data_IF_516833349417
#
_entry.id   IF_516833349417
#
_cell.length_a   1.000
_cell.length_b   1.000
_cell.length_c   1.000
_cell.angle_alpha   90.00
_cell.angle_beta   90.00
_cell.angle_gamma   90.00
#
_symmetry.space_group_name_H-M   'P 1'
#
loop_
_entity.id
_entity.type
_entity.pdbx_description
1 polymer ?
#
# COMPACT_ATOMS: atom_id res chain seq x y z
N UNK A 1 18.49 -36.49 20.21
CA UNK A 1 17.11 -35.42 19.65
C UNK A 1 17.07 -34.07 20.08
N UNK A 2 17.50 -33.46 18.93
CA UNK A 2 18.18 -32.22 18.89
C UNK A 2 17.02 -31.13 18.57
N UNK A 3 16.36 -30.32 19.45
CA UNK A 3 15.08 -29.17 19.33
C UNK A 3 15.66 -28.57 18.51
N UNK A 4 15.19 -28.21 17.22
CA UNK A 4 15.06 -26.77 15.97
C UNK A 4 14.52 -26.16 16.68
N UNK A 5 14.82 -25.44 17.45
CA UNK A 5 14.24 -24.08 17.97
C UNK A 5 14.11 -23.13 16.61
N UNK A 6 13.58 -23.07 15.47
CA UNK A 6 13.25 -22.45 14.56
C UNK A 6 12.95 -21.05 14.79
N UNK A 7 13.91 -19.98 14.42
CA UNK A 7 13.87 -18.44 14.55
C UNK A 7 12.84 -18.53 13.50
N UNK A 8 11.98 -18.39 12.98
CA UNK A 8 11.22 -18.00 11.99
C UNK A 8 12.19 -15.85 11.78
N UNK A 9 12.82 -16.44 10.77
CA UNK A 9 13.95 -15.12 10.28
C UNK A 9 12.33 -13.86 9.70
N UNK A 10 12.79 -12.50 10.10
CA UNK A 10 11.93 -12.21 9.53
C UNK A 10 10.99 -12.16 8.07
N UNK A 11 11.95 -12.39 7.17
CA UNK A 11 11.95 -12.81 5.78
C UNK A 11 10.61 -14.27 5.94
N UNK A 12 10.23 -14.80 7.03
CA UNK A 12 9.64 -16.03 6.75
C UNK A 12 8.17 -15.25 7.06
N UNK A 13 8.02 -14.50 8.23
CA UNK A 13 7.00 -13.87 8.66
C UNK A 13 5.92 -13.25 7.57
N UNK A 14 7.02 -12.33 6.50
CA UNK A 14 6.39 -11.65 5.51
C UNK A 14 6.20 -12.73 4.57
N UNK A 15 6.54 -13.83 4.30
CA UNK A 15 6.51 -14.74 3.38
C UNK A 15 4.51 -14.91 3.20
N UNK A 16 4.33 -15.51 4.52
CA UNK A 16 3.05 -15.72 4.98
C UNK A 16 2.21 -14.73 4.89
N UNK A 17 2.39 -13.63 5.29
CA UNK A 17 1.65 -12.52 4.69
C UNK A 17 0.93 -12.22 3.32
N UNK A 18 1.76 -11.95 2.56
CA UNK A 18 1.90 -11.89 1.27
C UNK A 18 0.93 -12.95 0.38
N UNK A 19 0.37 -12.54 -0.40
CA UNK A 19 -0.30 -13.85 -1.38
C UNK A 19 0.82 -14.75 -2.02
N UNK A 20 1.10 -14.14 -2.87
CA UNK A 20 2.63 -14.70 -3.20
C UNK A 20 3.92 -14.45 -2.82
N UNK A 21 5.17 -15.03 -3.06
CA UNK A 21 6.08 -15.13 -2.05
C UNK A 21 7.16 -14.28 -2.98
N UNK A 22 6.93 -14.46 -3.98
CA UNK A 22 7.55 -13.51 -5.39
C UNK A 22 7.21 -11.98 -5.33
N UNK A 23 5.87 -11.67 -4.55
CA UNK A 23 4.66 -10.72 -4.63
C UNK A 23 6.00 -9.77 -3.67
N UNK A 24 6.18 -10.26 -2.44
CA UNK A 24 7.11 -9.76 -1.19
C UNK A 24 7.69 -8.29 -1.66
N UNK A 25 8.64 -8.62 -2.57
CA UNK A 25 9.99 -7.94 -2.27
C UNK A 25 8.68 -6.30 -3.31
N UNK A 26 8.19 -6.60 -4.59
CA UNK A 26 7.52 -5.09 -5.20
C UNK A 26 6.01 -4.74 -4.32
N UNK A 27 5.85 -6.06 -3.72
CA UNK A 27 4.14 -5.24 -2.79
C UNK A 27 5.10 -4.25 -1.68
N UNK A 28 6.34 -4.82 -0.69
CA UNK A 28 6.72 -3.60 -0.23
C UNK A 28 7.33 -2.69 -0.42
N UNK A 29 8.38 -2.93 -1.47
CA UNK A 29 9.08 -1.19 -2.26
C UNK A 29 7.23 -0.22 -2.59
N UNK A 30 6.28 -1.01 -3.11
CA UNK A 30 5.17 -0.24 -3.48
C UNK A 30 4.45 0.71 -2.72
N UNK A 31 4.16 -0.05 -1.47
CA UNK A 31 3.38 0.52 -0.29
C UNK A 31 4.67 1.47 0.50
N UNK A 32 5.68 0.90 0.42
CA UNK A 32 6.72 2.04 1.13
C UNK A 32 6.87 2.94 0.42
N UNK A 33 6.88 2.75 -1.25
CA UNK A 33 6.67 3.99 -1.79
C UNK A 33 6.12 5.01 -1.53
N UNK A 34 4.57 4.66 -1.24
CA UNK A 34 3.70 5.45 -1.43
C UNK A 34 3.66 6.30 -0.33
N UNK A 35 3.96 5.64 0.90
CA UNK A 35 3.85 6.15 2.42
C UNK A 35 4.85 7.10 2.79
N UNK A 36 5.77 6.38 2.22
CA UNK A 36 7.27 7.55 2.62
C UNK A 36 7.33 8.58 1.32
N UNK A 37 6.83 8.52 0.51
CA UNK A 37 7.01 9.50 -0.75
C UNK A 37 6.13 10.15 -0.52
N UNK A 38 4.90 9.84 -0.11
CA UNK A 38 3.77 10.53 0.64
C UNK A 38 4.49 11.78 1.86
N UNK A 39 4.86 11.20 2.59
CA UNK A 39 5.61 12.24 3.88
C UNK A 39 6.76 12.75 3.31
N UNK A 40 7.65 12.30 2.53
CA UNK A 40 8.76 13.71 2.04
C UNK A 40 8.56 14.53 1.14
N UNK A 41 7.16 14.40 0.17
CA UNK A 41 6.35 15.08 -0.74
C UNK A 41 5.98 16.21 0.34
N UNK A 42 4.81 16.15 1.75
CA UNK A 42 4.85 17.33 2.36
C UNK A 42 6.32 18.14 3.17
N UNK A 43 7.29 17.31 3.38
CA UNK A 43 8.28 18.12 3.82
C UNK A 43 8.51 19.21 2.42
N UNK A 44 9.04 18.40 1.83
CA UNK A 44 9.25 19.15 -0.03
C UNK A 44 8.35 19.91 -0.17
N UNK A 45 7.20 19.86 -0.22
CA UNK A 45 6.13 21.00 -0.21
C UNK A 45 6.33 22.40 0.74
N UNK A 46 6.61 22.17 1.72
CA UNK A 46 6.81 23.31 2.95
C UNK A 46 8.18 23.84 2.41
N UNK A 47 9.24 24.06 1.66
CA UNK A 47 10.48 24.57 0.88
C UNK A 47 9.88 25.24 -0.16
N UNK A 48 10.85 25.90 -0.90
CA UNK A 48 10.50 26.66 -2.01
C UNK A 48 11.79 26.32 -3.17
N UNK A 49 11.42 26.81 -4.37
CA UNK A 49 12.46 26.57 -5.64
C UNK A 49 12.10 25.08 -6.34
N UNK A 50 13.44 24.44 -6.41
CA UNK A 50 13.01 22.75 -7.24
C UNK A 50 12.71 22.05 -6.38
N UNK A 51 12.95 22.33 -5.10
CA UNK A 51 12.43 21.22 -4.28
C UNK A 51 10.94 21.04 -3.69
N UNK A 52 10.04 22.34 -4.07
CA UNK A 52 9.09 22.42 -4.12
C UNK A 52 8.10 21.62 -5.29
N UNK A 53 8.66 22.31 -6.55
CA UNK A 53 8.35 21.45 -7.41
C UNK A 53 8.63 19.56 -7.55
N UNK A 54 9.44 19.49 -7.08
CA UNK A 54 10.07 17.79 -7.03
C UNK A 54 8.97 17.36 -5.73
N UNK A 55 8.33 18.09 -4.68
CA UNK A 55 7.67 18.25 -3.89
C UNK A 55 6.11 17.55 -4.72
N UNK A 56 5.58 18.23 -5.37
CA UNK A 56 4.36 18.43 -6.32
C UNK A 56 4.09 16.82 -7.18
N UNK A 57 5.69 16.71 -7.43
CA UNK A 57 5.95 15.31 -8.25
C UNK A 57 5.30 14.26 -8.07
N UNK A 58 6.73 14.42 -6.73
CA UNK A 58 6.53 13.23 -5.81
C UNK A 58 4.91 13.03 -5.34
N UNK A 59 4.32 13.86 -4.88
CA UNK A 59 3.10 13.71 -4.11
C UNK A 59 2.04 13.23 -5.54
N UNK A 60 1.81 13.63 -6.30
CA UNK A 60 1.49 13.39 -7.32
C UNK A 60 1.41 11.83 -7.41
N UNK A 61 2.50 11.03 -8.04
CA UNK A 61 3.12 10.13 -7.98
C UNK A 61 2.56 8.84 -6.68
N UNK A 62 3.42 9.38 -5.57
CA UNK A 62 3.00 8.55 -4.63
C UNK A 62 1.25 8.50 -4.22
N UNK A 63 0.78 9.61 -4.54
CA UNK A 63 -1.16 9.40 -4.73
C UNK A 63 -1.51 8.19 -5.88
N UNK A 64 -1.46 8.27 -6.89
CA UNK A 64 -1.37 7.77 -8.22
C UNK A 64 -1.23 6.25 -7.38
N UNK A 65 0.05 5.82 -6.87
CA UNK A 65 0.29 4.77 -6.68
C UNK A 65 -0.46 4.14 -5.49
N UNK A 66 -0.79 5.30 -4.53
CA UNK A 66 -2.05 4.57 -3.40
C UNK A 66 -3.05 4.01 -4.23
N UNK A 67 -3.53 4.82 -5.34
CA UNK A 67 -5.01 4.61 -5.59
C UNK A 67 -4.39 3.19 -6.44
N UNK A 68 -3.62 3.22 -6.91
CA UNK A 68 -3.37 1.76 -7.91
C UNK A 68 -3.32 0.67 -6.61
N UNK A 69 -2.63 0.67 -4.99
CA UNK A 69 -2.61 -0.15 -4.37
C UNK A 69 -4.20 -0.51 -3.83
N UNK A 70 -4.99 0.75 -3.47
CA UNK A 70 -6.41 0.16 -3.17
C UNK A 70 -7.59 -0.54 -4.38
N UNK A 71 -6.80 -0.11 -5.32
CA UNK A 71 -7.74 -1.09 -6.48
C UNK A 71 -7.13 -2.58 -6.25
N UNK A 72 -5.89 -2.46 -6.37
CA UNK A 72 -5.32 -3.87 -5.76
C UNK A 72 -5.94 -4.63 -5.18
N UNK A 73 -5.99 -4.14 -3.29
CA UNK A 73 -6.96 -4.29 -2.18
C UNK A 73 -8.52 -4.96 -2.77
N UNK A 74 -8.88 -4.13 -3.63
CA UNK A 74 -10.15 -4.18 -4.18
C UNK A 74 -10.09 -5.64 -5.11
N UNK A 75 -8.90 -6.35 -5.45
CA UNK A 75 -9.30 -7.31 -6.21
C UNK A 75 -8.76 -8.51 -5.29
N UNK A 76 -7.76 -8.10 -4.54
CA UNK A 76 -7.69 -8.85 -3.38
C UNK A 76 -6.21 -9.99 -3.49
N UNK A 77 -5.50 -9.34 -4.25
CA UNK A 77 -4.18 -9.39 -4.86
C UNK A 77 -3.42 -9.73 -4.05
N UNK A 78 -2.60 -8.57 -3.20
CA UNK A 78 -1.44 -8.50 -2.30
C UNK A 78 -1.55 -9.66 -0.99
N UNK A 79 -1.87 -9.72 -0.37
CA UNK A 79 -2.08 -10.30 0.84
C UNK A 79 -3.75 -11.66 0.70
N UNK A 80 -2.81 -12.88 2.11
CA UNK A 80 -3.72 -14.21 1.59
C UNK A 80 -4.86 -13.82 2.55
N UNK A 81 -5.16 -12.60 3.36
CA UNK A 81 -6.48 -12.81 3.75
C UNK A 81 -6.91 -11.67 3.87
N UNK A 82 -8.20 -11.27 3.58
CA UNK A 82 -9.05 -10.33 3.20
C UNK A 82 -8.47 -9.30 4.32
N UNK A 83 -8.70 -8.99 5.52
CA UNK A 83 -8.46 -8.58 6.54
C UNK A 83 -7.29 -7.29 6.20
N UNK A 84 -6.02 -7.74 5.56
CA UNK A 84 -4.84 -7.01 5.68
C UNK A 84 -5.14 -5.62 4.15
N UNK A 85 -5.80 -6.90 3.06
CA UNK A 85 -6.32 -5.77 2.43
C UNK A 85 -7.21 -4.60 2.93
N UNK A 86 -8.48 -4.65 3.50
CA UNK A 86 -9.12 -3.87 4.04
C UNK A 86 -8.43 -3.02 4.79
N UNK A 87 -7.39 -3.45 6.00
CA UNK A 87 -6.55 -2.60 6.82
C UNK A 87 -6.06 -1.33 5.77
N UNK A 88 -4.74 -2.11 4.53
CA UNK A 88 -4.46 -1.30 4.05
C UNK A 88 -5.13 -0.31 2.99
N UNK A 89 -6.02 -0.26 2.57
CA UNK A 89 -6.59 -0.15 1.57
C UNK A 89 -7.63 1.64 2.53
N UNK A 90 -7.75 1.49 4.02
CA UNK A 90 -8.37 2.55 4.94
C UNK A 90 -7.24 3.27 4.76
N UNK A 91 -6.15 3.19 5.40
CA UNK A 91 -4.78 3.70 5.44
C UNK A 91 -4.34 4.58 3.90
N UNK A 92 -4.62 4.35 3.23
CA UNK A 92 -4.21 4.47 1.99
C UNK A 92 -5.86 5.71 1.26
N UNK A 93 -6.95 5.00 1.43
CA UNK A 93 -7.77 6.12 1.03
C UNK A 93 -7.93 7.47 2.07
N UNK A 94 -7.19 7.46 3.55
CA UNK A 94 -7.23 8.31 3.90
C UNK A 94 -6.24 9.35 2.95
N UNK A 95 -5.02 8.80 2.87
CA UNK A 95 -3.62 9.28 2.09
C UNK A 95 -4.68 10.22 0.84
N UNK A 96 -5.14 9.57 0.37
CA UNK A 96 -5.84 10.05 -1.19
C UNK A 96 -7.86 10.75 -1.11
N UNK A 97 -7.82 11.12 0.45
CA UNK A 97 -8.68 11.94 0.44
C UNK A 97 -10.19 10.83 0.29
N UNK A 98 -10.34 9.96 0.00
CA UNK A 98 -10.88 8.92 -0.32
C UNK A 98 -11.80 8.23 1.18
N UNK A 99 -11.60 8.72 2.10
CA UNK A 99 -11.60 8.12 3.24
C UNK A 99 -13.36 8.48 4.15
N UNK A 100 -14.25 9.31 2.99
CA UNK A 100 -15.48 9.46 2.89
C UNK A 100 -16.52 8.49 2.73
N UNK A 101 -15.33 7.58 2.10
CA UNK A 101 -16.15 5.96 1.57
C UNK A 101 -15.82 5.11 1.77
N UNK A 102 -16.78 3.67 2.86
CA UNK A 102 -15.99 2.88 3.58
C UNK A 102 -15.58 1.79 2.11
N UNK A 103 -14.71 1.22 2.58
CA UNK A 103 -13.64 0.39 2.12
C UNK A 103 -14.44 -0.76 1.04
N UNK A 104 -15.20 -1.33 1.75
CA UNK A 104 -15.87 -2.91 1.07
C UNK A 104 -16.97 -2.19 0.20
N UNK A 105 -17.35 -1.07 0.59
CA UNK A 105 -18.41 0.02 -0.78
C UNK A 105 -17.58 -0.21 -1.66
N UNK A 106 -16.18 0.74 -1.76
CA UNK A 106 -15.70 1.06 -2.88
C UNK A 106 -15.13 -0.49 -3.63
N UNK A 107 -14.66 -1.35 -2.92
CA UNK A 107 -14.43 -2.85 -3.23
C UNK A 107 -15.78 -3.25 -4.13
N UNK A 108 -17.13 -3.21 -3.54
CA UNK A 108 -18.11 -3.80 -4.35
C UNK A 108 -19.10 -2.77 -5.37
N UNK A 109 -18.48 -1.88 -5.39
CA UNK A 109 -18.64 -0.98 -6.66
C UNK A 109 -17.34 -1.14 -7.65
N UNK A 110 -16.01 -1.04 -7.43
CA UNK A 110 -15.27 -1.66 -8.27
C UNK A 110 -15.44 -3.26 -8.62
N UNK A 111 -15.67 -4.01 -8.18
CA UNK A 111 -15.95 -5.26 -8.37
C UNK A 111 -17.25 -5.30 -9.38
N UNK A 112 -18.05 -4.94 -9.36
CA UNK A 112 -19.27 -4.46 -10.16
C UNK A 112 -19.31 -3.97 -11.82
N UNK A 113 -17.82 -3.50 -11.98
CA UNK A 113 -17.34 -2.82 -13.12
C UNK A 113 -16.40 -3.42 -14.02
N UNK A 114 -15.99 -4.65 -13.02
CA UNK A 114 -14.48 -5.34 -13.78
C UNK A 114 -15.79 -6.88 -14.04
N UNK A 115 -17.04 -7.09 -13.71
CA UNK A 115 -17.91 -8.11 -13.83
C UNK A 115 -18.40 -8.35 -15.54
#
# INVERSE_FOLDING_TARGET
MIEKTGRASVLSIYADLFRHRDGVFPNTVAIGYALAGYVLALFLLAGHGIGFLLGIVLLAHSLVIAAYLIHECSHGSLFREQRHHAWLARILSWLTGACYGDVDRIRDKHLRHHF
#
